data_IF_442717807385
#
_entry.id   IF_442717807385
#
_cell.length_a   1.000
_cell.length_b   1.000
_cell.length_c   1.000
_cell.angle_alpha   90.00
_cell.angle_beta   90.00
_cell.angle_gamma   90.00
#
_symmetry.space_group_name_H-M   'P 1'
#
loop_
_entity.id
_entity.type
_entity.pdbx_description
1 polymer ?
#
# COMPACT_ATOMS: atom_id res chain seq x y z
N UNK A 1 14.07 -0.92 -15.99
CA UNK A 1 13.12 -0.64 -15.90
C UNK A 1 12.10 -0.90 -14.91
N UNK A 2 11.72 0.31 -14.03
CA UNK A 2 10.94 0.54 -12.94
C UNK A 2 9.51 -0.43 -12.70
N UNK A 3 9.32 -0.80 -11.64
CA UNK A 3 8.21 -1.64 -11.37
C UNK A 3 7.50 -0.69 -10.06
N UNK A 4 6.30 -0.01 -10.49
CA UNK A 4 5.49 0.46 -9.45
C UNK A 4 5.04 -0.45 -8.61
N UNK A 5 4.87 -0.24 -7.14
CA UNK A 5 4.73 -1.04 -6.20
C UNK A 5 3.46 -0.76 -5.92
N UNK A 6 2.30 -1.58 -5.27
CA UNK A 6 1.06 -1.07 -4.69
C UNK A 6 0.76 -1.68 -3.15
N UNK A 7 0.34 -1.18 -1.97
CA UNK A 7 -0.01 -1.70 -1.20
C UNK A 7 -1.35 -1.50 -1.12
N UNK A 8 -1.59 -2.59 -0.01
CA UNK A 8 -2.61 -2.84 0.13
C UNK A 8 -3.09 -2.95 2.01
N UNK A 9 -3.94 -1.58 2.33
CA UNK A 9 -3.96 -1.55 4.02
C UNK A 9 -5.07 -1.40 4.94
N UNK A 10 -5.22 -1.89 5.68
CA UNK A 10 -6.49 -1.97 6.04
C UNK A 10 -6.72 -0.19 7.29
N UNK A 11 -7.46 0.58 6.64
CA UNK A 11 -7.60 1.83 7.75
C UNK A 11 -8.42 1.52 8.17
N UNK A 12 -8.08 1.71 9.78
CA UNK A 12 -8.64 1.44 11.34
C UNK A 12 -9.78 2.91 11.20
N UNK A 13 -11.13 2.78 11.58
CA UNK A 13 -11.92 4.31 12.19
C UNK A 13 -10.86 5.02 13.27
N UNK A 14 -10.48 6.21 12.82
CA UNK A 14 -9.76 7.35 13.34
C UNK A 14 -8.09 6.93 13.47
N UNK A 15 -7.75 6.10 13.00
CA UNK A 15 -6.52 5.99 13.00
C UNK A 15 -5.62 6.53 11.69
N UNK A 16 -4.67 7.14 11.93
CA UNK A 16 -4.00 7.55 11.26
C UNK A 16 -2.97 6.69 10.39
N UNK A 17 -2.43 5.58 10.40
CA UNK A 17 -1.92 4.73 10.34
C UNK A 17 -1.96 3.10 10.16
N UNK A 18 -2.51 3.03 8.75
CA UNK A 18 -3.09 1.86 8.29
C UNK A 18 -1.96 1.03 7.99
N UNK A 19 -2.67 -0.10 8.40
CA UNK A 19 -1.24 -1.44 8.47
C UNK A 19 -1.76 -1.91 7.35
N UNK A 20 -0.41 -2.11 6.45
CA UNK A 20 -0.18 -2.75 5.34
C UNK A 20 -0.32 -4.19 5.69
N UNK A 21 -1.30 -4.26 4.68
CA UNK A 21 -1.72 -6.08 4.50
C UNK A 21 -0.82 -7.22 3.65
N UNK A 22 -0.81 -6.47 2.37
CA UNK A 22 -0.48 -7.25 1.12
C UNK A 22 0.29 -5.99 0.12
N UNK A 23 1.46 -6.49 -0.89
CA UNK A 23 1.69 -5.83 -1.70
C UNK A 23 1.88 -6.62 -3.17
N UNK A 24 1.67 -5.17 -4.24
CA UNK A 24 1.81 -6.26 -5.50
C UNK A 24 1.91 -5.54 -6.56
N UNK A 25 2.71 -5.67 -7.55
CA UNK A 25 3.28 -5.25 -8.37
C UNK A 25 2.24 -4.56 -9.59
N UNK A 26 1.41 -4.92 -9.08
CA UNK A 26 0.21 -3.74 -10.90
C UNK A 26 -1.02 -3.22 -9.82
N UNK A 27 -1.69 -2.55 -10.21
CA UNK A 27 -2.87 -1.61 -9.55
C UNK A 27 -4.13 -2.62 -9.58
N UNK A 28 -4.29 -3.28 -10.76
CA UNK A 28 -5.49 -4.34 -10.84
C UNK A 28 -5.68 -5.47 -9.78
N UNK A 29 -4.56 -5.88 -9.65
CA UNK A 29 -4.47 -6.83 -8.37
C UNK A 29 -4.41 -6.51 -7.35
N UNK A 30 -4.16 -5.30 -6.71
CA UNK A 30 -4.26 -4.75 -5.48
C UNK A 30 -5.63 -4.33 -5.22
N UNK A 31 -6.61 -3.70 -6.39
CA UNK A 31 -7.90 -3.19 -6.28
C UNK A 31 -8.74 -4.52 -6.02
N UNK A 32 -8.33 -5.91 -6.73
CA UNK A 32 -9.27 -6.83 -6.52
C UNK A 32 -8.98 -7.59 -5.15
N UNK A 33 -7.90 -7.09 -4.90
CA UNK A 33 -7.47 -7.76 -3.45
C UNK A 33 -8.01 -7.13 -1.88
N UNK A 34 -8.14 -5.89 -2.42
CA UNK A 34 -8.97 -4.75 -1.41
C UNK A 34 -10.06 -4.46 -1.76
N UNK A 35 -10.89 -5.44 -2.90
CA UNK A 35 -12.22 -5.10 -3.20
C UNK A 35 -12.66 -6.94 -1.97
N UNK A 36 -12.14 -7.49 -2.19
CA UNK A 36 -12.17 -8.66 -1.54
C UNK A 36 -12.50 -8.91 -0.14
N UNK A 37 -11.25 -8.15 0.32
CA UNK A 37 -10.68 -8.23 1.28
C UNK A 37 -11.81 -6.72 2.29
N UNK A 38 -12.40 -6.16 1.52
CA UNK A 38 -13.38 -5.07 2.22
C UNK A 38 -14.52 -5.80 2.34
N UNK A 39 -15.01 -6.68 1.61
CA UNK A 39 -16.09 -7.25 1.43
C UNK A 39 -16.20 -8.65 2.77
N UNK A 40 -15.13 -9.31 2.32
CA UNK A 40 -14.90 -10.08 3.84
C UNK A 40 -15.15 -9.76 4.87
N UNK A 41 -14.03 -9.28 5.31
CA UNK A 41 -13.68 -8.40 6.43
C UNK A 41 -14.35 -7.18 7.36
N UNK A 42 -15.32 -6.71 6.26
CA UNK A 42 -16.04 -5.58 6.43
C UNK A 42 -15.20 -4.14 7.26
N UNK A 43 -14.19 -4.28 6.43
CA UNK A 43 -13.44 -2.88 7.13
C UNK A 43 -12.82 -2.26 5.72
N UNK A 44 -11.97 -1.46 5.96
CA UNK A 44 -11.74 -0.16 5.07
C UNK A 44 -10.75 -0.49 4.71
N UNK A 45 -10.47 -0.76 3.21
CA UNK A 45 -8.90 -1.42 2.86
C UNK A 45 -9.23 -0.12 1.70
N UNK A 46 -7.44 0.15 1.84
CA UNK A 46 -6.92 1.46 1.22
C UNK A 46 -5.95 0.83 -0.23
N UNK A 47 -5.88 1.60 -1.17
CA UNK A 47 -4.89 0.76 -2.23
C UNK A 47 -3.43 2.14 -2.11
N UNK A 48 -2.37 2.03 -1.88
CA UNK A 48 -1.29 2.75 -1.93
C UNK A 48 -0.53 2.76 -3.21
N UNK A 49 0.12 3.38 -3.82
CA UNK A 49 1.13 3.29 -4.80
C UNK A 49 2.53 3.77 -4.50
N UNK A 50 3.41 3.07 -4.19
CA UNK A 50 4.70 3.84 -3.55
C UNK A 50 5.20 4.62 -5.03
N UNK A 51 5.47 6.01 -4.33
CA UNK A 51 5.84 7.52 -5.16
C UNK A 51 6.98 7.16 -5.39
N UNK A 52 7.55 7.30 -3.99
CA UNK A 52 9.26 7.27 -3.64
C UNK A 52 9.91 6.39 -2.72
N UNK A 53 10.96 5.82 -2.93
CA UNK A 53 11.65 5.29 -2.03
C UNK A 53 12.92 6.07 -1.52
N UNK A 54 13.51 5.58 -0.10
CA UNK A 54 14.29 6.00 0.66
C UNK A 54 14.57 5.18 0.95
N UNK A 55 15.74 4.65 0.86
CA UNK A 55 16.66 3.58 1.27
C UNK A 55 17.05 3.50 2.94
N UNK A 56 17.18 4.82 3.27
CA UNK A 56 18.19 5.12 4.57
C UNK A 56 19.33 5.29 4.56
N UNK A 57 19.82 4.94 3.33
CA UNK A 57 21.64 5.56 3.21
C UNK A 57 21.46 6.73 3.27
N UNK A 58 22.53 7.19 3.96
CA UNK A 58 22.80 9.01 3.90
C UNK A 58 23.09 9.62 2.31
N UNK A 59 22.62 10.61 1.84
CA UNK A 59 22.83 11.36 0.86
C UNK A 59 24.05 11.93 1.20
N UNK A 60 24.83 11.94 -0.07
CA UNK A 60 26.30 12.72 -0.24
C UNK A 60 25.77 13.65 -0.22
N UNK A 61 25.72 14.46 -0.43
CA UNK A 61 25.83 15.74 -0.94
C UNK A 61 26.17 16.23 -0.80
N UNK A 62 26.12 16.08 -1.11
CA UNK A 62 27.02 16.91 -1.45
C UNK A 62 26.39 18.39 -1.40
#
# INVERSE_FOLDING_TARGET
METTVFYVAVAYNGGFNPAVVEKFDNKTDADSYAALMCRAKQRRYIVLEQVTEWDGTPQENA
#
